data_IF_870549777090
#
_entry.id   IF_870549777090
#
_cell.length_a   1.000
_cell.length_b   1.000
_cell.length_c   1.000
_cell.angle_alpha   90.00
_cell.angle_beta   90.00
_cell.angle_gamma   90.00
#
_symmetry.space_group_name_H-M   'P 1'
#
loop_
_entity.id
_entity.type
_entity.pdbx_description
1 polymer ?
#
# COMPACT_ATOMS: atom_id res chain seq x y z
N UNK A 1 13.04 -9.77 -14.76
CA UNK A 1 13.23 -9.14 -13.62
C UNK A 1 13.95 -8.13 -13.12
N UNK A 2 14.37 -7.30 -12.88
CA UNK A 2 15.64 -6.60 -12.36
C UNK A 2 15.94 -7.79 -11.53
N UNK A 3 16.94 -7.37 -11.58
CA UNK A 3 17.61 -8.86 -10.35
C UNK A 3 17.95 -8.57 -9.47
N UNK A 4 17.41 -7.13 -8.82
CA UNK A 4 17.71 -6.21 -7.45
C UNK A 4 16.41 -6.75 -6.63
N UNK A 5 15.40 -6.91 -7.56
CA UNK A 5 13.87 -7.30 -6.29
C UNK A 5 14.24 -8.70 -5.93
N UNK A 6 14.90 -9.53 -6.17
CA UNK A 6 14.85 -10.98 -5.77
C UNK A 6 16.05 -10.71 -4.28
N UNK A 7 17.02 -10.29 -4.80
CA UNK A 7 18.25 -9.87 -3.77
C UNK A 7 17.18 -8.93 -2.72
N UNK A 8 16.47 -8.06 -2.86
CA UNK A 8 15.55 -6.91 -2.04
C UNK A 8 14.92 -8.14 -1.04
N UNK A 9 14.40 -8.75 -1.88
CA UNK A 9 13.19 -9.78 -1.34
C UNK A 9 14.03 -11.09 -0.96
N UNK A 10 15.13 -11.51 -0.60
CA UNK A 10 15.80 -12.63 -0.15
C UNK A 10 15.98 -12.70 1.47
N UNK A 11 15.48 -14.00 1.54
CA UNK A 11 14.95 -14.42 2.80
C UNK A 11 13.25 -13.83 3.25
N UNK A 12 12.94 -12.89 2.87
CA UNK A 12 11.12 -12.52 3.05
C UNK A 12 10.16 -13.61 3.26
N UNK A 13 9.57 -13.72 4.29
CA UNK A 13 7.86 -14.75 4.42
C UNK A 13 7.54 -13.74 4.79
N UNK A 14 5.96 -14.24 4.38
CA UNK A 14 4.95 -13.11 4.45
C UNK A 14 3.90 -12.80 3.33
N UNK A 15 2.96 -11.91 3.84
CA UNK A 15 2.45 -11.44 2.85
C UNK A 15 2.99 -9.89 2.64
N UNK A 16 2.98 -9.84 1.06
CA UNK A 16 3.24 -8.61 0.52
C UNK A 16 2.19 -7.98 -0.04
N UNK A 17 2.24 -6.80 0.04
CA UNK A 17 0.87 -6.29 -0.36
C UNK A 17 1.11 -4.89 -1.74
N UNK A 18 0.74 -5.30 -2.56
CA UNK A 18 0.97 -4.73 -3.91
C UNK A 18 0.10 -4.24 -4.69
N UNK A 19 -0.25 -3.67 -6.17
CA UNK A 19 -1.07 -3.34 -6.93
C UNK A 19 -1.44 -4.07 -7.88
N UNK A 20 -0.69 -5.72 -7.74
CA UNK A 20 -1.00 -6.22 -9.18
C UNK A 20 0.01 -6.17 -10.46
N UNK A 21 1.15 -5.52 -9.78
CA UNK A 21 1.79 -5.09 -11.06
C UNK A 21 3.07 -6.44 -11.37
N UNK A 22 3.57 -7.20 -12.69
CA UNK A 22 3.94 -8.24 -12.90
C UNK A 22 5.04 -8.62 -12.67
N UNK A 23 5.75 -6.97 -11.82
CA UNK A 23 7.14 -6.75 -11.19
C UNK A 23 6.79 -7.71 -10.31
N UNK A 24 6.58 -8.09 -9.47
CA UNK A 24 6.36 -8.86 -8.04
C UNK A 24 5.86 -10.56 -8.53
N UNK A 25 5.43 -10.78 -9.96
CA UNK A 25 4.90 -12.22 -10.31
C UNK A 25 5.95 -13.02 -9.52
N UNK A 26 7.32 -12.76 -9.81
CA UNK A 26 8.55 -14.52 -9.68
C UNK A 26 8.16 -14.64 -7.96
N UNK A 27 8.09 -13.18 -7.43
CA UNK A 27 7.90 -13.35 -5.73
C UNK A 27 6.82 -14.26 -4.94
N UNK A 28 6.00 -14.45 -6.09
CA UNK A 28 4.68 -15.10 -5.78
C UNK A 28 4.55 -16.63 -6.17
N UNK A 29 5.98 -17.15 -7.25
CA UNK A 29 5.71 -18.63 -7.24
C UNK A 29 6.27 -19.15 -6.13
N UNK A 30 7.20 -18.34 -4.99
CA UNK A 30 7.52 -18.89 -3.57
C UNK A 30 6.31 -19.33 -3.35
N UNK A 31 6.49 -20.61 -2.38
CA UNK A 31 5.34 -20.72 -1.44
C UNK A 31 5.46 -20.15 0.31
N UNK A 32 6.40 -19.47 0.25
CA UNK A 32 6.70 -18.02 1.43
C UNK A 32 6.22 -16.65 1.34
N UNK A 33 6.00 -16.16 0.04
CA UNK A 33 5.43 -14.92 0.17
C UNK A 33 3.69 -15.15 -0.72
N UNK A 34 2.66 -14.81 0.08
CA UNK A 34 1.78 -14.61 -0.25
C UNK A 34 1.11 -13.39 -0.91
N UNK A 35 0.30 -13.33 -1.76
CA UNK A 35 0.10 -11.74 -2.86
C UNK A 35 -0.82 -11.37 -1.81
N UNK A 36 -0.89 -9.97 -1.11
CA UNK A 36 -2.43 -9.06 -1.27
C UNK A 36 -2.82 -8.07 -2.07
N UNK A 37 -3.43 -7.79 -2.61
CA UNK A 37 -3.80 -6.94 -3.79
C UNK A 37 -4.36 -5.79 -3.42
N UNK A 38 -4.57 -4.74 -3.64
CA UNK A 38 -4.65 -3.32 -3.77
C UNK A 38 -6.33 -3.53 -4.42
N UNK A 39 -7.48 -3.73 -3.62
CA UNK A 39 -8.87 -2.96 -3.83
C UNK A 39 -9.09 -1.72 -4.35
N UNK A 40 -8.09 -0.80 -4.15
CA UNK A 40 -8.46 0.36 -5.10
C UNK A 40 -8.04 0.47 -6.53
N UNK A 41 -7.31 -0.32 -6.73
CA UNK A 41 -6.62 -0.59 -8.11
C UNK A 41 -7.65 -1.54 -8.53
N UNK A 42 -8.14 -2.34 -8.18
CA UNK A 42 -9.54 -3.04 -8.90
C UNK A 42 -10.93 -2.31 -9.22
N UNK A 43 -10.59 -1.48 -8.38
CA UNK A 43 -12.24 0.03 -8.28
C UNK A 43 -11.44 0.89 -9.40
N UNK A 44 -10.79 1.33 -9.41
CA UNK A 44 -10.57 2.35 -10.42
C UNK A 44 -10.35 1.71 -12.24
N UNK A 45 -10.52 0.55 -11.89
CA UNK A 45 -11.09 -0.35 -13.38
C UNK A 45 -12.57 0.33 -13.89
N UNK A 46 -13.05 0.12 -12.69
CA UNK A 46 -14.57 0.63 -13.34
C UNK A 46 -14.90 1.80 -12.87
N UNK A 47 -14.21 2.78 -12.52
CA UNK A 47 -14.51 4.16 -12.28
C UNK A 47 -15.08 4.93 -13.31
N UNK A 48 -13.62 5.00 -14.13
CA UNK A 48 -14.34 6.01 -15.20
C UNK A 48 -15.72 5.55 -16.01
N UNK A 49 -15.58 4.04 -16.25
CA UNK A 49 -16.78 3.70 -16.90
C UNK A 49 -18.36 3.93 -16.02
N UNK A 50 -17.88 3.60 -15.03
CA UNK A 50 -19.48 3.47 -14.32
C UNK A 50 -19.76 5.48 -14.11
N UNK A 51 -18.90 6.40 -14.14
CA UNK A 51 -18.79 7.97 -14.38
C UNK A 51 -19.37 7.77 -15.82
N UNK A 52 -18.76 7.40 -16.73
CA UNK A 52 -19.54 7.89 -18.03
C UNK A 52 -20.72 7.23 -18.36
N UNK A 53 -21.20 6.17 -18.11
CA UNK A 53 -22.53 5.17 -17.79
C UNK A 53 -23.85 6.44 -16.96
N UNK A 54 -24.90 6.49 -18.32
CA UNK A 54 -26.28 6.97 -17.58
C UNK A 54 -26.35 5.55 -17.41
N UNK A 55 -27.59 5.98 -16.01
CA UNK A 55 -28.29 4.53 -15.29
C UNK A 55 -27.63 3.65 -14.42
N UNK A 56 -28.27 2.78 -14.29
CA UNK A 56 -27.56 1.48 -13.29
C UNK A 56 -26.90 0.77 -14.54
N UNK A 57 -26.21 0.99 -14.68
CA UNK A 57 -25.06 0.08 -15.61
C UNK A 57 -24.30 -0.92 -14.82
N UNK A 58 -23.39 -2.44 -15.03
CA UNK A 58 -22.57 -2.91 -14.28
C UNK A 58 -21.67 -2.35 -13.72
N UNK A 59 -20.82 -1.59 -14.05
CA UNK A 59 -19.88 -0.57 -13.52
C UNK A 59 -20.44 0.12 -12.65
N UNK A 60 -21.62 0.62 -12.37
CA UNK A 60 -22.08 1.31 -11.68
C UNK A 60 -22.27 0.33 -10.30
N UNK A 61 -22.68 -0.65 -10.61
CA UNK A 61 -23.18 -2.25 -9.70
C UNK A 61 -22.26 -2.64 -8.78
N UNK A 62 -20.54 -2.82 -9.58
CA UNK A 62 -19.51 -3.12 -9.38
C UNK A 62 -18.96 -2.05 -7.77
N UNK A 63 -19.46 -0.58 -8.47
CA UNK A 63 -18.50 0.70 -7.79
C UNK A 63 -19.71 0.68 -6.21
N UNK A 64 -20.85 -0.45 -6.29
CA UNK A 64 -21.69 -0.36 -4.85
C UNK A 64 -21.09 -1.83 -3.42
N UNK A 65 -20.66 -2.61 -4.70
CA UNK A 65 -19.94 -3.51 -3.51
C UNK A 65 -18.50 -2.84 -3.31
N UNK A 66 -17.53 -1.93 -4.12
CA UNK A 66 -16.65 -1.15 -3.51
C UNK A 66 -16.71 0.29 -2.30
N UNK A 67 -17.75 0.44 -2.23
CA UNK A 67 -19.14 1.55 -1.67
C UNK A 67 -19.23 0.80 0.00
N UNK A 68 -19.61 -0.24 0.00
CA UNK A 68 -19.60 -1.10 1.29
C UNK A 68 -18.78 -1.53 1.66
N UNK A 69 -17.78 -2.09 0.76
CA UNK A 69 -16.30 -2.49 1.29
C UNK A 69 -16.16 -1.42 1.99
N UNK A 70 -15.35 -0.53 1.39
CA UNK A 70 -14.93 1.30 2.02
C UNK A 70 -15.28 1.57 3.27
N UNK A 71 -16.77 1.32 3.44
CA UNK A 71 -18.05 1.77 4.29
C UNK A 71 -17.57 1.07 5.96
N UNK A 72 -17.07 -0.38 4.99
CA UNK A 72 -17.19 -1.24 6.68
C UNK A 72 -15.68 -1.01 6.99
N UNK A 73 -14.61 -0.82 6.09
CA UNK A 73 -13.02 -0.78 6.30
C UNK A 73 -12.95 1.12 6.92
N UNK A 74 -13.63 2.13 6.55
CA UNK A 74 -13.81 3.22 7.12
C UNK A 74 -13.96 3.26 8.91
N UNK A 75 -15.68 2.41 9.40
CA UNK A 75 -15.82 2.00 10.48
C UNK A 75 -14.87 1.01 11.18
N UNK A 76 -14.15 0.54 11.33
CA UNK A 76 -12.75 -0.17 11.70
C UNK A 76 -12.16 0.63 12.25
N UNK A 77 -11.78 1.96 10.95
CA UNK A 77 -10.40 3.38 11.28
C UNK A 77 -11.51 4.29 12.14
N UNK A 78 -12.10 4.33 11.97
CA UNK A 78 -13.36 5.41 12.89
C UNK A 78 -13.22 5.02 14.35
N UNK A 79 -13.57 3.93 14.27
CA UNK A 79 -13.86 3.41 16.04
C UNK A 79 -12.27 3.00 16.54
N UNK A 80 -11.38 3.21 15.86
CA UNK A 80 -9.74 2.47 16.25
C UNK A 80 -9.40 1.24 16.79
N UNK A 81 -10.56 0.28 15.86
CA UNK A 81 -9.92 -1.13 16.24
C UNK A 81 -9.15 -1.67 16.04
N UNK A 82 -8.68 -2.57 17.55
CA UNK A 82 -7.98 -3.76 17.47
C UNK A 82 -7.26 -4.34 16.21
N UNK A 83 -6.34 -4.98 15.46
CA UNK A 83 -5.88 -5.95 14.17
C UNK A 83 -7.12 -7.26 14.37
N UNK A 84 -7.77 -7.78 16.07
CA UNK A 84 -8.48 -8.96 16.45
C UNK A 84 -9.75 -8.27 16.16
N UNK A 85 -9.97 -6.78 16.49
CA UNK A 85 -11.32 -6.39 16.34
C UNK A 85 -11.60 -6.12 15.08
N UNK A 86 -11.04 -5.77 13.72
CA UNK A 86 -11.02 -5.41 12.44
C UNK A 86 -10.88 -6.77 12.40
N UNK A 87 -10.28 -7.96 12.28
CA UNK A 87 -10.67 -9.62 11.90
C UNK A 87 -12.13 -9.85 11.72
N UNK A 88 -12.37 -9.82 13.11
CA UNK A 88 -13.98 -10.02 13.73
C UNK A 88 -15.10 -9.45 12.70
N UNK A 89 -14.35 -7.96 12.25
CA UNK A 89 -15.52 -7.15 11.81
C UNK A 89 -15.95 -7.81 10.23
N UNK A 90 -14.66 -7.89 9.34
CA UNK A 90 -14.13 -8.16 8.50
C UNK A 90 -14.77 -9.67 8.30
N UNK A 91 -14.57 -10.76 9.00
CA UNK A 91 -15.04 -12.19 8.76
C UNK A 91 -17.04 -12.07 8.67
N UNK A 92 -17.44 -11.15 9.56
CA UNK A 92 -18.99 -11.06 10.17
C UNK A 92 -19.49 -10.15 8.42
N UNK A 93 -18.88 -9.27 8.14
CA UNK A 93 -19.50 -8.17 6.86
C UNK A 93 -18.87 -8.36 5.40
N UNK A 94 -16.62 -8.21 5.53
CA UNK A 94 -16.33 -8.04 4.55
C UNK A 94 -16.52 -9.20 3.95
N UNK A 95 -16.07 -10.17 4.40
CA UNK A 95 -16.60 -11.67 3.90
C UNK A 95 -18.01 -12.30 3.19
N UNK A 96 -18.93 -12.16 3.48
CA UNK A 96 -20.04 -12.16 3.16
C UNK A 96 -20.57 -11.48 1.65
N UNK A 97 -20.00 -10.09 2.14
CA UNK A 97 -19.86 -8.95 0.68
C UNK A 97 -19.28 -9.39 -0.49
N UNK A 98 -17.89 -9.89 0.10
CA UNK A 98 -17.02 -10.23 -1.02
C UNK A 98 -17.79 -11.54 -1.43
N UNK A 99 -17.98 -12.19 -0.77
CA UNK A 99 -18.77 -13.41 -1.72
C UNK A 99 -19.70 -13.15 -2.44
N UNK A 100 -21.12 -12.23 -2.13
CA UNK A 100 -21.64 -11.84 -2.48
C UNK A 100 -21.19 -10.97 -4.22
N UNK A 101 -20.36 -10.67 -4.10
CA UNK A 101 -19.41 -9.83 -5.35
C UNK A 101 -18.56 -10.53 -6.11
N UNK A 102 -18.11 -11.83 -5.36
CA UNK A 102 -17.75 -12.89 -6.65
C UNK A 102 -18.95 -13.59 -7.51
N UNK A 103 -19.59 -13.96 -6.41
CA UNK A 103 -21.08 -14.57 -7.26
C UNK A 103 -21.55 -13.59 -8.54
N UNK A 104 -21.47 -12.03 -8.18
CA UNK A 104 -22.27 -11.54 -9.41
C UNK A 104 -21.03 -11.21 -10.68
N UNK A 105 -19.66 -11.32 -10.01
CA UNK A 105 -18.83 -11.01 -11.45
C UNK A 105 -18.98 -12.46 -11.88
N UNK A 106 -19.02 -13.22 -11.61
CA UNK A 106 -18.93 -14.55 -12.20
C UNK A 106 -20.11 -14.95 -12.98
N UNK A 107 -21.31 -14.69 -12.28
CA UNK A 107 -22.57 -14.00 -13.22
C UNK A 107 -22.96 -13.07 -14.33
N UNK A 108 -22.06 -12.03 -14.20
CA UNK A 108 -21.91 -11.22 -15.06
C UNK A 108 -20.72 -11.59 -16.40
N UNK A 109 -19.88 -11.40 -16.01
CA UNK A 109 -18.55 -11.73 -16.68
C UNK A 109 -18.72 -12.03 -18.29
N UNK A 110 -19.30 -13.80 -18.22
CA UNK A 110 -20.04 -14.07 -19.60
C UNK A 110 -20.25 -13.27 -20.52
N UNK A 111 -21.53 -12.59 -20.25
CA UNK A 111 -22.05 -11.08 -20.86
C UNK A 111 -21.77 -10.23 -21.35
N UNK A 112 -20.52 -9.58 -21.01
CA UNK A 112 -19.58 -8.57 -21.10
C UNK A 112 -18.10 -8.86 -22.16
N UNK A 113 -18.18 -7.79 -23.29
CA UNK A 113 -17.56 -8.07 -24.13
C UNK A 113 -16.18 -8.12 -23.98
N UNK A 114 -14.96 -9.07 -23.86
CA UNK A 114 -13.91 -9.24 -23.46
C UNK A 114 -12.64 -8.36 -23.30
N UNK A 115 -12.88 -8.11 -24.54
CA UNK A 115 -11.97 -6.96 -25.41
C UNK A 115 -12.77 -5.15 -25.09
N UNK A 116 -13.61 -5.10 -24.16
CA UNK A 116 -14.07 -4.04 -23.67
C UNK A 116 -13.62 -3.58 -22.39
N UNK A 117 -13.50 -1.91 -22.37
CA UNK A 117 -13.15 -1.46 -20.95
C UNK A 117 -13.61 -1.89 -19.84
N UNK A 118 -15.32 -2.64 -19.67
CA UNK A 118 -15.35 -3.42 -18.80
C UNK A 118 -15.39 -4.68 -18.93
N UNK A 119 -15.05 -5.26 -19.86
CA UNK A 119 -14.80 -6.69 -19.54
C UNK A 119 -13.23 -6.79 -19.16
N UNK A 120 -12.11 -6.17 -19.42
CA UNK A 120 -10.91 -6.03 -18.62
C UNK A 120 -11.11 -5.21 -17.43
N UNK A 121 -12.07 -5.35 -17.08
CA UNK A 121 -12.17 -4.36 -15.61
C UNK A 121 -12.68 -5.97 -14.58
N UNK A 122 -13.83 -6.28 -15.22
CA UNK A 122 -13.73 -7.95 -14.63
C UNK A 122 -12.87 -8.62 -14.53
N UNK A 123 -11.80 -8.43 -15.82
CA UNK A 123 -10.59 -9.85 -16.04
C UNK A 123 -9.95 -9.43 -14.76
N UNK A 124 -9.67 -8.61 -14.36
CA UNK A 124 -8.50 -7.94 -13.84
C UNK A 124 -9.07 -8.43 -12.84
N UNK A 125 -10.38 -7.95 -11.88
CA UNK A 125 -10.80 -8.35 -10.91
C UNK A 125 -10.72 -9.78 -10.70
N UNK A 126 -10.94 -10.78 -11.34
CA UNK A 126 -11.08 -11.95 -11.43
C UNK A 126 -9.90 -12.29 -11.35
N UNK A 127 -8.96 -11.96 -12.16
CA UNK A 127 -7.43 -12.27 -12.08
C UNK A 127 -6.58 -12.49 -10.62
N UNK A 128 -7.58 -11.33 -9.59
CA UNK A 128 -6.68 -11.08 -8.67
C UNK A 128 -7.21 -11.30 -7.95
N UNK A 129 -8.59 -12.15 -7.46
CA UNK A 129 -9.12 -12.08 -7.00
C UNK A 129 -9.00 -12.81 -5.14
N UNK A 130 -8.09 -13.87 -5.23
CA UNK A 130 -8.03 -14.48 -3.81
C UNK A 130 -6.79 -13.57 -3.63
N UNK A 131 -6.14 -12.77 -3.89
CA UNK A 131 -4.95 -11.69 -3.36
C UNK A 131 -5.61 -10.48 -3.23
N UNK A 132 -6.64 -9.92 -3.48
CA UNK A 132 -7.89 -8.84 -3.00
C UNK A 132 -8.60 -9.38 -1.85
N UNK A 133 -8.62 -10.83 -1.80
CA UNK A 133 -9.54 -11.16 -0.57
C UNK A 133 -8.30 -11.42 0.84
N UNK A 134 -7.62 -11.17 0.67
CA UNK A 134 -6.11 -11.68 1.86
C UNK A 134 -6.01 -11.21 3.25
N UNK A 135 -6.44 -9.27 2.60
CA UNK A 135 -6.47 -8.65 3.67
C UNK A 135 -8.23 -9.41 4.63
N UNK A 136 -8.94 -10.40 4.29
CA UNK A 136 -10.31 -10.48 5.10
C UNK A 136 -9.09 -11.84 6.35
N UNK A 137 -7.89 -12.29 5.81
CA UNK A 137 -7.59 -13.55 6.67
C UNK A 137 -6.63 -12.95 7.86
N UNK A 138 -6.36 -11.15 7.93
CA UNK A 138 -5.45 -10.74 8.75
C UNK A 138 -5.79 -9.57 8.80
N UNK A 139 -6.57 -8.74 10.06
CA UNK A 139 -6.73 -7.27 10.70
C UNK A 139 -5.76 -6.82 10.48
N UNK A 140 -4.15 -6.29 10.17
CA UNK A 140 -3.25 -5.97 10.14
C UNK A 140 -3.45 -5.51 8.90
N UNK A 141 -3.59 -6.26 8.14
CA UNK A 141 -3.62 -5.88 6.69
C UNK A 141 -4.77 -5.14 6.18
N UNK A 142 -4.03 -3.81 5.17
CA UNK A 142 -5.14 -3.25 4.73
C UNK A 142 -5.95 -3.60 3.30
N UNK A 143 -6.96 -2.85 3.47
CA UNK A 143 -7.80 -3.44 2.07
C UNK A 143 -7.28 -2.90 0.73
N UNK A 144 -6.44 -1.81 1.34
CA UNK A 144 -5.70 -1.53 0.02
C UNK A 144 -4.31 -0.80 -0.16
N UNK A 145 -3.33 -0.60 -0.57
CA UNK A 145 -1.91 -0.09 -0.47
C UNK A 145 -1.63 1.39 -0.55
N UNK A 146 -2.85 2.20 -0.74
CA UNK A 146 -2.71 3.54 -0.35
C UNK A 146 -1.79 4.14 0.68
N UNK A 147 -1.28 3.31 1.77
CA UNK A 147 -0.59 4.10 2.81
C UNK A 147 0.71 4.16 1.85
N UNK A 148 1.64 2.57 1.58
CA UNK A 148 2.34 2.91 0.70
C UNK A 148 2.54 3.99 -0.56
N UNK A 149 2.09 3.98 -1.29
CA UNK A 149 2.15 5.08 -2.32
C UNK A 149 1.99 6.55 -1.46
N UNK A 150 1.27 6.91 -0.70
CA UNK A 150 1.26 8.03 -0.22
C UNK A 150 2.69 8.20 0.55
N UNK A 151 3.53 7.03 1.06
CA UNK A 151 4.76 7.14 1.56
C UNK A 151 5.76 7.81 0.31
N UNK A 152 5.48 7.20 -0.91
CA UNK A 152 6.81 7.34 -1.94
C UNK A 152 5.90 8.51 -2.59
N UNK A 153 5.12 8.80 -2.55
CA UNK A 153 4.33 10.23 -3.32
C UNK A 153 4.97 11.69 -3.04
N UNK A 154 6.04 11.60 -1.74
CA UNK A 154 6.51 12.88 -1.84
C UNK A 154 8.18 12.83 -2.63
N UNK A 155 8.62 11.79 -2.88
CA UNK A 155 9.91 11.13 -3.54
C UNK A 155 9.10 11.89 -4.82
N UNK A 156 7.98 11.32 -5.35
CA UNK A 156 8.31 11.18 -6.53
C UNK A 156 7.66 12.99 -7.09
N UNK A 157 6.98 13.71 -5.94
CA UNK A 157 6.70 15.11 -6.41
C UNK A 157 7.70 15.68 -6.07
N UNK A 158 9.10 15.42 -5.11
CA UNK A 158 10.56 15.62 -5.33
C UNK A 158 11.21 15.97 -6.53
N UNK A 159 10.91 14.77 -7.13
CA UNK A 159 11.40 14.58 -8.59
C UNK A 159 11.21 15.83 -9.76
N UNK A 160 10.09 16.25 -9.43
CA UNK A 160 9.93 17.37 -10.32
C UNK A 160 10.79 18.87 -10.40
N UNK A 161 11.27 18.64 -9.27
CA UNK A 161 12.50 19.67 -8.33
C UNK A 161 13.35 19.48 -9.53
N UNK A 162 13.98 18.40 -8.97
CA UNK A 162 15.38 18.09 -9.88
C UNK A 162 15.10 17.51 -10.77
N UNK A 163 14.14 17.08 -11.53
CA UNK A 163 14.43 16.08 -13.08
C UNK A 163 14.76 14.83 -12.87
N UNK A 164 16.21 15.18 -12.55
CA UNK A 164 16.92 13.56 -12.70
C UNK A 164 18.31 13.35 -11.61
N UNK A 165 18.75 12.45 -11.28
CA UNK A 165 19.77 12.31 -10.41
C UNK A 165 21.06 11.85 -11.54
N UNK A 166 21.93 13.27 -11.46
CA UNK A 166 23.47 12.59 -11.99
C UNK A 166 24.19 11.38 -12.27
N UNK A 167 23.70 10.70 -10.89
CA UNK A 167 24.52 9.61 -10.93
C UNK A 167 24.19 8.18 -10.51
N UNK A 168 24.14 7.06 -10.49
CA UNK A 168 23.54 6.18 -9.39
C UNK A 168 23.69 6.22 -7.91
N UNK A 169 25.31 6.54 -7.14
CA UNK A 169 25.35 7.17 -6.28
C UNK A 169 24.54 8.53 -5.56
N UNK A 170 24.19 9.22 -6.28
CA UNK A 170 23.14 10.80 -6.02
C UNK A 170 21.71 9.72 -5.77
N UNK A 171 21.22 8.90 -6.88
CA UNK A 171 19.88 8.48 -6.37
C UNK A 171 19.67 7.72 -5.34
N UNK A 172 21.33 6.40 -5.28
CA UNK A 172 20.49 5.80 -3.84
C UNK A 172 20.93 6.86 -2.47
N UNK A 173 21.79 7.75 -2.65
CA UNK A 173 21.58 8.64 -1.57
C UNK A 173 20.47 9.74 -1.25
N UNK A 174 19.50 9.57 -2.69
CA UNK A 174 18.37 10.75 -2.17
C UNK A 174 17.53 9.55 -1.84
N UNK A 175 17.34 8.20 -1.86
CA UNK A 175 16.79 7.01 -1.57
C UNK A 175 16.85 6.82 -0.13
N UNK A 176 17.84 7.14 0.90
CA UNK A 176 18.32 6.96 2.01
C UNK A 176 17.93 8.23 2.92
N UNK A 177 18.13 9.22 2.06
CA UNK A 177 17.32 10.38 2.68
C UNK A 177 16.04 10.57 3.08
N UNK A 178 15.14 10.12 1.44
CA UNK A 178 13.56 9.94 1.75
C UNK A 178 13.42 8.93 2.86
N UNK A 179 13.94 8.00 2.75
CA UNK A 179 13.45 6.64 3.57
C UNK A 179 13.77 6.98 5.37
N UNK A 180 14.78 8.30 5.68
CA UNK A 180 15.41 8.51 7.08
C UNK A 180 14.28 9.41 7.35
N UNK A 181 13.71 10.33 6.49
CA UNK A 181 12.81 11.67 6.70
C UNK A 181 11.29 10.99 6.92
N UNK A 182 10.77 10.14 6.21
CA UNK A 182 9.52 9.34 6.04
C UNK A 182 9.51 8.78 7.37
N UNK A 183 10.85 7.71 7.48
CA UNK A 183 10.47 7.09 8.96
C UNK A 183 10.58 7.65 9.94
N UNK A 184 11.40 8.95 9.94
CA UNK A 184 11.23 9.95 11.12
C UNK A 184 9.91 10.59 11.32
N UNK A 185 9.04 10.59 9.98
CA UNK A 185 7.92 11.82 10.24
C UNK A 185 6.65 10.24 10.84
N UNK A 186 7.23 9.17 10.58
CA UNK A 186 6.01 7.80 10.71
C UNK A 186 6.45 7.78 12.70
N UNK A 187 7.20 8.02 13.00
CA UNK A 187 7.53 7.93 14.88
C UNK A 187 7.07 9.10 15.20
N UNK A 188 6.60 10.23 14.51
CA UNK A 188 5.89 11.30 15.08
C UNK A 188 7.43 12.65 15.39
N UNK A 189 8.19 11.89 14.98
CA UNK A 189 9.54 12.83 15.14
C UNK A 189 9.45 14.36 14.04
N UNK A 190 9.75 15.12 14.31
CA UNK A 190 10.02 16.75 13.25
C UNK A 190 11.12 16.01 12.32
N UNK A 191 10.97 15.95 11.05
CA UNK A 191 12.12 15.61 10.57
C UNK A 191 13.40 16.62 10.22
N UNK A 192 13.12 18.00 10.41
CA UNK A 192 14.01 19.51 10.26
C UNK A 192 14.90 18.94 11.45
N UNK A 193 14.28 18.82 12.76
CA UNK A 193 15.34 18.62 14.04
C UNK A 193 15.69 17.31 14.02
N UNK A 194 15.51 16.58 13.65
CA UNK A 194 15.79 15.09 13.72
C UNK A 194 17.10 15.06 12.47
N UNK A 195 16.97 15.69 11.35
CA UNK A 195 18.11 15.70 10.88
C UNK A 195 19.21 16.33 11.41
N UNK A 196 18.94 17.54 11.38
CA UNK A 196 19.65 18.56 12.77
C UNK A 196 20.55 17.89 13.81
N UNK A 197 19.83 17.19 14.21
CA UNK A 197 20.07 15.96 15.37
C UNK A 197 21.63 14.93 14.86
N UNK A 198 20.79 14.02 14.00
CA UNK A 198 21.92 13.30 13.46
C UNK A 198 23.13 14.01 12.64
N UNK A 199 23.11 14.93 11.91
CA UNK A 199 24.57 15.61 11.37
C UNK A 199 25.09 16.37 12.53
N UNK A 200 24.55 16.41 13.77
CA UNK A 200 25.43 17.36 14.60
C UNK A 200 26.03 15.71 15.21
N UNK A 201 25.74 14.72 15.21
CA UNK A 201 26.04 13.72 16.03
C UNK A 201 26.85 12.71 15.15
N UNK A 202 26.41 12.77 13.78
CA UNK A 202 27.72 11.69 13.07
C UNK A 202 29.29 11.45 13.14
N UNK A 203 29.38 13.03 13.18
CA UNK A 203 31.15 12.93 12.95
C UNK A 203 31.53 12.24 14.09
N UNK A 204 30.50 12.05 15.23
CA UNK A 204 31.43 11.80 16.69
C UNK A 204 31.27 9.83 16.69
N UNK A 205 30.01 9.68 15.55
CA UNK A 205 30.01 8.48 15.20
C UNK A 205 31.40 6.86 15.14
N UNK A 206 31.70 6.33 15.83
CA UNK A 206 32.47 4.97 15.47
C UNK A 206 32.70 3.95 15.87
N UNK A 207 31.37 3.45 16.06
CA UNK A 207 30.73 2.23 16.10
C UNK A 207 29.23 1.86 15.41
N UNK A 208 29.13 0.91 14.90
CA UNK A 208 27.39 0.40 14.29
C UNK A 208 26.79 0.83 15.19
N UNK A 209 26.82 0.75 16.41
CA UNK A 209 25.89 0.94 17.92
C UNK A 209 25.62 2.30 17.83
N UNK A 210 26.93 3.35 17.50
CA UNK A 210 26.44 4.98 17.86
C UNK A 210 25.26 5.19 16.47
N UNK A 211 25.79 4.73 15.13
CA UNK A 211 24.76 5.51 13.84
C UNK A 211 23.24 4.58 14.22
N UNK A 212 23.19 3.23 14.86
CA UNK A 212 21.85 2.59 15.01
C UNK A 212 21.32 3.40 16.28
N UNK A 213 21.77 3.91 17.24
CA UNK A 213 21.48 4.60 18.21
C UNK A 213 20.38 6.33 17.74
N UNK A 214 21.17 6.81 16.00
CA UNK A 214 20.46 8.12 15.43
C UNK A 214 19.43 7.65 14.81
N UNK A 215 18.85 6.13 14.36
CA UNK A 215 17.68 5.47 13.54
C UNK A 215 16.54 6.18 14.50
N UNK A 216 15.75 6.40 13.17
CA UNK A 216 14.18 7.13 13.82
C UNK A 216 13.85 6.63 14.98
N UNK A 217 13.45 4.92 14.83
CA UNK A 217 12.99 4.63 16.22
C UNK A 217 13.80 4.08 17.21
N UNK A 218 14.55 4.80 17.53
CA UNK A 218 16.26 4.75 18.49
C UNK A 218 15.95 6.01 19.34
N UNK A 219 16.04 7.12 18.57
CA UNK A 219 15.73 8.23 18.49
C UNK A 219 14.87 9.37 19.64
N UNK A 220 14.83 9.71 20.69
CA UNK A 220 13.88 9.46 21.43
C UNK A 220 13.37 11.10 20.86
N UNK A 221 11.98 11.24 21.08
CA UNK A 221 11.66 12.64 20.69
C UNK A 221 11.46 13.67 21.73
N UNK A 222 12.09 13.52 22.97
CA UNK A 222 12.34 14.77 23.95
C UNK A 222 13.65 15.57 23.21
N UNK A 223 14.55 14.70 22.17
CA UNK A 223 16.03 15.60 21.82
C UNK A 223 15.35 16.16 20.40
N UNK A 224 14.01 15.82 19.50
CA UNK A 224 13.84 16.23 18.03
C UNK A 224 12.79 16.27 17.87
N UNK A 225 11.44 16.41 19.58
CA UNK A 225 10.23 17.10 19.17
C UNK A 225 9.36 16.27 18.35
N UNK A 226 7.86 16.33 18.73
CA UNK A 226 6.81 15.70 17.92
C UNK A 226 6.41 16.35 16.68
N UNK A 227 6.47 15.99 15.62
CA UNK A 227 5.06 16.76 14.63
C UNK A 227 3.77 16.18 14.96
N UNK A 228 2.87 16.74 14.52
CA UNK A 228 1.35 15.85 14.67
C UNK A 228 1.16 15.05 13.33
N UNK A 229 1.00 14.18 13.34
CA UNK A 229 0.93 13.02 12.45
C UNK A 229 -0.33 13.49 11.55
N UNK A 230 -1.33 13.71 11.55
CA UNK A 230 -2.59 14.26 11.51
C UNK A 230 -2.67 15.30 10.02
N UNK A 231 -1.35 15.43 9.30
CA UNK A 231 -1.66 16.77 8.01
C UNK A 231 -1.42 15.53 7.05
#
# INVERSE_FOLDING_TARGET
LPPFVNDWFAGFSGTLHCDGDPFFDLLFESETVSPSFCNTHARRKFEPIALASKGNGLAKQAMRFYKRLYKIERKAKDEKMTPEQRLNLRQQRSKPLMAEFKQWLDEHYPTVPPKSSLGKAFAYTLKFWDGLCEFLNDGRLEADNNLTEQEIKPFVIARKNFLFCSSVKGAEALCLHFSLIRTAKRHGLDPYRYYVEILKAIPYCQTVEDYEALLPWNISIAKVGAVDIAA
#
